data_IF_977593585611
#
_entry.id   IF_977593585611
#
_cell.length_a   1.000
_cell.length_b   1.000
_cell.length_c   1.000
_cell.angle_alpha   90.00
_cell.angle_beta   90.00
_cell.angle_gamma   90.00
#
_symmetry.space_group_name_H-M   'P 1'
#
loop_
_entity.id
_entity.type
_entity.pdbx_description
1 polymer ?
#
# COMPACT_ATOMS: atom_id res chain seq x y z
N UNK A 1 -14.57 3.68 -12.65
CA UNK A 1 -14.72 2.24 -12.91
C UNK A 1 -13.34 1.22 -11.80
N UNK A 2 -14.14 0.47 -11.28
CA UNK A 2 -13.70 0.23 -10.52
C UNK A 2 -12.49 -0.79 -10.80
N UNK A 3 -11.28 -1.42 -9.88
CA UNK A 3 -10.03 -1.89 -10.82
C UNK A 3 -10.52 -3.79 -10.41
N UNK A 4 -11.92 -3.48 -9.86
CA UNK A 4 -11.88 -5.60 -9.22
C UNK A 4 -11.49 -6.53 -10.22
N UNK A 5 -11.60 -6.54 -11.35
CA UNK A 5 -11.11 -7.69 -12.05
C UNK A 5 -9.18 -7.78 -12.12
N UNK A 6 -8.22 -6.44 -12.00
CA UNK A 6 -7.49 -5.99 -11.57
C UNK A 6 -6.67 -6.78 -10.75
N UNK A 7 -7.50 -6.60 -9.30
CA UNK A 7 -7.42 -7.04 -8.26
C UNK A 7 -7.62 -9.09 -7.80
N UNK A 8 -8.49 -8.99 -8.66
CA UNK A 8 -9.14 -10.46 -8.52
C UNK A 8 -7.44 -11.74 -8.81
N UNK A 9 -7.58 -11.00 -10.81
CA UNK A 9 -5.86 -11.31 -11.07
C UNK A 9 -4.86 -11.07 -10.33
N UNK A 10 -4.88 -10.22 -9.99
CA UNK A 10 -3.83 -10.04 -8.89
C UNK A 10 -3.30 -11.50 -7.94
N UNK A 11 -4.66 -11.33 -7.27
CA UNK A 11 -4.61 -12.15 -5.86
C UNK A 11 -4.23 -13.34 -6.52
N UNK A 12 -5.34 -13.81 -7.43
CA UNK A 12 -4.82 -15.41 -8.14
C UNK A 12 -3.25 -15.25 -8.95
N UNK A 13 -2.70 -14.38 -9.47
CA UNK A 13 -1.24 -14.84 -9.84
C UNK A 13 -0.50 -14.50 -8.45
N UNK A 14 -0.82 -14.03 -7.40
CA UNK A 14 0.19 -14.06 -6.18
C UNK A 14 -0.25 -15.35 -5.36
N UNK A 15 -1.25 -16.21 -5.42
CA UNK A 15 -1.24 -16.95 -4.90
C UNK A 15 -0.48 -18.48 -5.71
N UNK A 16 -0.78 -18.20 -6.68
CA UNK A 16 -0.27 -19.25 -7.66
C UNK A 16 1.62 -19.04 -7.53
N UNK A 17 1.97 -17.74 -7.17
CA UNK A 17 3.26 -17.91 -6.97
C UNK A 17 4.05 -18.27 -5.94
N UNK A 18 3.17 -17.69 -5.04
CA UNK A 18 3.18 -18.52 -3.32
C UNK A 18 3.44 -19.76 -3.87
N UNK A 19 2.58 -20.69 -4.00
CA UNK A 19 2.30 -22.03 -4.23
C UNK A 19 3.46 -22.55 -4.81
N UNK A 20 4.21 -21.76 -5.95
CA UNK A 20 5.15 -22.53 -7.09
C UNK A 20 6.92 -22.01 -6.40
N UNK A 21 6.54 -20.93 -5.78
CA UNK A 21 8.03 -20.31 -5.43
C UNK A 21 8.30 -20.17 -3.80
N UNK A 22 7.76 -20.16 -2.95
CA UNK A 22 6.96 -20.09 -1.73
C UNK A 22 7.14 -18.80 -1.17
N UNK A 23 7.22 -18.20 -0.07
CA UNK A 23 7.30 -16.93 0.55
C UNK A 23 8.38 -15.98 0.18
N UNK A 24 8.17 -15.46 0.28
CA UNK A 24 9.23 -13.54 -0.31
C UNK A 24 9.29 -13.02 1.14
N UNK A 25 10.59 -12.87 1.65
CA UNK A 25 10.98 -11.96 2.30
C UNK A 25 9.73 -10.79 2.59
N UNK A 26 9.72 -10.63 4.07
CA UNK A 26 8.66 -9.47 3.95
C UNK A 26 9.23 -8.39 3.85
N UNK A 27 11.00 -7.64 3.57
CA UNK A 27 11.35 -6.82 3.21
C UNK A 27 11.51 -6.60 1.77
N UNK A 28 11.60 -8.08 1.28
CA UNK A 28 11.29 -7.56 -0.37
C UNK A 28 10.82 -6.38 -1.25
N UNK A 29 11.17 -6.35 -2.24
CA UNK A 29 10.31 -5.52 -3.41
C UNK A 29 9.51 -6.52 -3.82
N UNK A 30 7.68 -6.43 -3.50
CA UNK A 30 7.06 -6.81 -4.70
C UNK A 30 7.00 -5.93 -5.57
N UNK A 31 7.03 -6.48 -7.29
CA UNK A 31 6.73 -6.08 -8.68
C UNK A 31 5.42 -6.68 -9.48
N UNK A 32 4.34 -5.87 -9.71
CA UNK A 32 3.13 -6.32 -10.25
C UNK A 32 3.26 -5.04 -11.61
N UNK A 33 3.77 -5.98 -12.47
CA UNK A 33 3.39 -5.37 -14.44
C UNK A 33 2.27 -5.19 -14.67
N UNK A 34 1.84 -4.10 -14.95
CA UNK A 34 0.83 -3.62 -15.17
C UNK A 34 0.92 -2.62 -16.71
N UNK A 35 -0.90 -2.61 -17.44
CA UNK A 35 -0.71 -1.72 -18.51
C UNK A 35 -1.76 -0.40 -17.97
N UNK A 36 -1.71 0.43 -18.15
CA UNK A 36 -2.93 1.52 -18.48
C UNK A 36 -3.72 1.23 -19.55
N UNK A 37 -4.92 1.15 -19.02
CA UNK A 37 -6.17 1.08 -19.46
C UNK A 37 -7.16 2.45 -20.15
N UNK A 38 -7.78 2.77 -20.92
CA UNK A 38 -9.19 3.43 -21.23
C UNK A 38 -9.44 4.01 -20.07
N UNK A 39 -9.74 3.02 -18.84
CA UNK A 39 -10.32 3.52 -17.34
C UNK A 39 -9.33 4.26 -16.70
N UNK A 40 -8.39 4.49 -16.89
CA UNK A 40 -7.46 4.83 -16.18
C UNK A 40 -6.68 6.31 -16.15
N UNK A 41 -7.03 6.47 -17.69
CA UNK A 41 -7.36 7.55 -18.77
C UNK A 41 -7.91 8.63 -18.15
N UNK A 42 -7.81 10.01 -17.95
CA UNK A 42 -8.73 10.93 -17.57
C UNK A 42 -8.55 12.02 -19.00
N UNK A 43 -9.26 12.77 -19.12
CA UNK A 43 -10.01 13.76 -19.59
C UNK A 43 -8.32 14.57 -21.04
N UNK A 44 -7.42 14.33 -19.84
CA UNK A 44 -6.26 15.21 -20.78
C UNK A 44 -5.48 13.70 -21.26
N UNK A 45 -5.60 12.92 -21.23
CA UNK A 45 -5.36 11.52 -22.34
C UNK A 45 -3.92 10.99 -21.20
N UNK A 46 -3.94 11.31 -19.71
CA UNK A 46 -2.73 10.76 -18.80
C UNK A 46 -3.61 10.18 -17.41
N UNK A 47 -2.57 9.27 -17.12
CA UNK A 47 -3.23 8.07 -15.94
C UNK A 47 -3.77 9.54 -14.80
N UNK A 48 -5.11 9.12 -14.51
CA UNK A 48 -5.88 9.84 -13.63
C UNK A 48 -5.13 9.69 -12.18
N UNK A 49 -4.79 11.05 -11.74
CA UNK A 49 -4.01 10.94 -10.37
C UNK A 49 -4.59 10.32 -9.38
N UNK A 50 -6.06 9.90 -9.25
CA UNK A 50 -6.71 9.31 -8.21
C UNK A 50 -6.74 7.71 -8.41
N UNK A 51 -6.54 7.45 -9.31
CA UNK A 51 -5.97 5.97 -9.87
C UNK A 51 -4.66 5.25 -9.71
N UNK A 52 -3.74 6.08 -9.60
CA UNK A 52 -2.40 5.48 -8.83
C UNK A 52 -2.60 4.87 -7.44
N UNK A 53 -3.60 5.76 -6.61
CA UNK A 53 -3.59 5.08 -5.10
C UNK A 53 -4.35 3.53 -5.80
N UNK A 54 -5.36 3.19 -6.63
CA UNK A 54 -5.94 2.15 -6.53
C UNK A 54 -5.26 0.75 -7.41
N UNK A 55 -4.47 1.63 -8.21
CA UNK A 55 -3.35 0.70 -8.93
C UNK A 55 -2.02 -0.15 -7.65
N UNK A 56 -1.91 0.89 -7.14
CA UNK A 56 -0.68 0.59 -5.49
C UNK A 56 -1.29 -0.34 -4.95
N UNK A 57 -2.30 -0.37 -4.54
CA UNK A 57 -3.15 -1.51 -3.69
C UNK A 57 -3.01 -2.84 -4.33
N UNK A 58 -3.13 -2.60 -5.87
CA UNK A 58 -2.37 -4.10 -6.32
C UNK A 58 -1.15 -4.78 -5.97
N UNK A 59 -0.17 -3.52 -5.76
CA UNK A 59 1.31 -4.06 -5.34
C UNK A 59 1.08 -4.59 -3.93
N UNK A 60 0.36 -3.54 -3.03
CA UNK A 60 -0.08 -3.92 -1.63
C UNK A 60 -0.13 -5.62 -1.12
N UNK A 61 -1.56 -5.98 -2.47
CA UNK A 61 -2.15 -7.03 -2.43
C UNK A 61 -1.18 -8.13 -2.40
N UNK A 62 -0.38 -8.18 -4.16
CA UNK A 62 0.92 -9.09 -4.00
C UNK A 62 1.52 -9.59 -2.76
N UNK A 63 1.84 -7.83 -2.69
CA UNK A 63 2.95 -8.59 -0.82
C UNK A 63 2.43 -8.93 -0.52
N UNK A 64 1.60 -8.94 0.34
CA UNK A 64 0.68 -9.25 1.14
C UNK A 64 0.58 -10.57 1.16
N UNK A 65 0.30 -11.22 0.23
CA UNK A 65 0.10 -12.54 -0.12
C UNK A 65 1.27 -13.37 -0.41
N UNK A 66 2.19 -12.56 -1.03
CA UNK A 66 3.83 -13.75 -1.28
C UNK A 66 4.29 -13.43 -0.15
N UNK A 67 4.71 -12.66 1.21
CA UNK A 67 4.73 -12.87 2.25
C UNK A 67 3.55 -13.61 3.46
N UNK A 68 3.25 -13.91 3.29
CA UNK A 68 2.27 -14.61 3.49
C UNK A 68 1.45 -13.99 4.58
N UNK A 69 1.41 -12.45 5.00
CA UNK A 69 0.86 -11.30 6.04
C UNK A 69 -0.83 -11.99 5.65
N UNK A 70 -0.85 -11.77 4.21
CA UNK A 70 -2.30 -11.99 3.81
C UNK A 70 -3.30 -13.06 4.80
N UNK A 71 -2.57 -14.00 4.61
CA UNK A 71 -3.23 -15.06 5.85
C UNK A 71 -3.38 -15.55 7.14
N UNK A 72 -2.42 -14.62 7.67
CA UNK A 72 -1.91 -14.38 8.99
C UNK A 72 -3.07 -13.59 9.75
N UNK A 73 -3.34 -11.89 9.07
CA UNK A 73 -4.02 -11.16 9.33
C UNK A 73 -5.85 -11.98 9.10
N UNK A 74 -5.92 -12.32 8.00
CA UNK A 74 -7.37 -13.11 8.27
C UNK A 74 -7.53 -14.10 9.01
N UNK A 75 -6.66 -14.55 9.13
CA UNK A 75 -6.86 -15.83 10.62
C UNK A 75 -7.06 -15.02 12.08
N UNK A 76 -5.87 -14.26 12.35
CA UNK A 76 -6.60 -13.41 13.57
C UNK A 76 -7.82 -12.13 13.25
N UNK A 77 -8.18 -12.53 12.20
CA UNK A 77 -9.99 -11.26 12.04
C UNK A 77 -9.05 -9.73 11.90
N UNK A 78 -7.75 -9.44 11.68
CA UNK A 78 -7.34 -8.10 11.62
C UNK A 78 -7.62 -7.51 10.23
N UNK A 79 -7.44 -6.43 9.98
CA UNK A 79 -7.59 -5.70 9.06
C UNK A 79 -7.00 -4.44 9.14
N UNK A 80 -6.43 -3.96 7.54
CA UNK A 80 -5.51 -2.64 7.44
C UNK A 80 -6.31 -1.55 7.24
N UNK A 81 -6.30 -0.55 7.72
CA UNK A 81 -7.15 0.85 7.52
C UNK A 81 -5.76 1.92 6.93
N UNK A 82 -5.64 2.40 6.20
CA UNK A 82 -4.81 3.53 5.70
C UNK A 82 -5.49 4.82 6.59
N UNK A 83 -4.48 5.62 7.17
CA UNK A 83 -4.57 6.59 8.53
C UNK A 83 -4.16 7.87 7.51
N UNK A 84 -3.38 7.82 6.71
CA UNK A 84 -2.68 8.89 5.10
C UNK A 84 -1.87 8.33 4.53
N UNK A 85 -2.34 9.32 3.46
CA UNK A 85 -1.17 8.34 2.04
C UNK A 85 -0.06 9.79 1.47
N UNK A 86 0.31 10.07 0.75
CA UNK A 86 0.49 11.25 0.09
C UNK A 86 1.58 10.38 -1.40
N UNK A 87 1.45 11.36 -2.51
CA UNK A 87 1.95 10.78 -3.35
C UNK A 87 2.40 12.26 -4.33
N UNK A 88 3.65 11.66 -4.78
CA UNK A 88 4.25 12.81 -5.84
C UNK A 88 4.84 12.22 -7.32
N UNK A 89 4.25 12.87 -8.01
CA UNK A 89 4.49 12.92 -9.80
C UNK A 89 5.31 13.05 -10.16
N UNK A 90 6.38 13.02 -11.11
CA UNK A 90 7.43 12.93 -11.42
C UNK A 90 7.12 12.61 -12.93
N UNK A 91 6.47 12.32 -13.49
CA UNK A 91 6.06 11.81 -14.59
C UNK A 91 4.78 11.51 -15.19
N UNK A 92 3.63 11.85 -16.08
CA UNK A 92 2.38 10.63 -16.07
C UNK A 92 2.86 9.34 -17.43
N UNK A 93 1.55 8.57 -16.91
CA UNK A 93 1.53 7.67 -17.84
C UNK A 93 0.60 7.87 -18.88
N UNK A 94 1.02 7.84 -20.09
CA UNK A 94 -0.31 7.61 -21.36
C UNK A 94 -0.43 6.16 -21.80
N UNK A 95 -1.78 6.25 -22.40
CA UNK A 95 -2.35 4.74 -22.77
C UNK A 95 -1.78 4.10 -23.56
N UNK A 96 -2.19 2.47 -23.15
CA UNK A 96 -1.72 1.50 -23.29
C UNK A 96 -0.48 1.29 -22.59
N UNK A 97 0.64 2.49 -22.18
CA UNK A 97 1.64 2.31 -21.15
C UNK A 97 1.98 1.15 -20.78
N UNK A 98 3.03 0.78 -20.65
CA UNK A 98 3.34 -0.75 -19.68
C UNK A 98 4.26 0.01 -18.04
N UNK A 99 4.00 -0.14 -16.91
CA UNK A 99 4.89 -0.08 -15.90
C UNK A 99 4.79 -1.20 -15.48
N UNK A 100 5.58 -1.23 -13.65
CA UNK A 100 5.96 -1.84 -13.20
C UNK A 100 5.22 -1.09 -11.88
N UNK A 101 4.58 -1.63 -10.95
CA UNK A 101 4.01 -1.12 -9.60
C UNK A 101 5.39 -2.20 -9.10
N UNK A 102 5.94 -1.16 -8.30
CA UNK A 102 6.80 -1.84 -7.26
C UNK A 102 6.33 -1.65 -5.75
N UNK A 103 6.11 -2.30 -5.08
CA UNK A 103 5.50 -1.60 -3.56
C UNK A 103 6.56 -2.99 -2.11
N UNK A 104 7.11 -1.95 -1.60
CA UNK A 104 8.39 -2.61 -0.06
C UNK A 104 7.71 -1.65 1.43
N UNK A 105 7.64 -2.49 2.46
CA UNK A 105 7.68 -1.95 3.93
C UNK A 105 8.58 -0.78 3.73
N UNK A 106 8.53 0.32 4.24
CA UNK A 106 9.11 0.92 4.62
C UNK A 106 9.84 1.22 5.93
N UNK A 107 8.98 1.01 6.93
CA UNK A 107 9.53 1.47 8.44
C UNK A 107 8.10 1.36 9.23
N UNK A 108 8.44 1.74 10.45
CA UNK A 108 6.95 1.40 11.11
C UNK A 108 7.16 2.82 12.65
N UNK A 109 6.17 2.99 12.77
CA UNK A 109 6.53 3.47 14.18
C UNK A 109 5.82 2.96 15.41
N UNK A 110 5.65 3.23 16.59
CA UNK A 110 4.89 2.74 17.70
C UNK A 110 3.06 1.98 17.42
N UNK A 111 2.53 2.33 16.19
CA UNK A 111 1.12 2.36 16.02
C UNK A 111 1.12 2.34 14.62
N UNK A 112 1.42 2.75 13.31
CA UNK A 112 1.57 2.31 12.33
C UNK A 112 2.36 2.00 11.41
N UNK A 113 2.26 1.41 10.15
CA UNK A 113 3.41 0.61 9.37
C UNK A 113 2.96 1.62 7.99
N UNK A 114 4.20 1.83 7.58
CA UNK A 114 4.68 2.55 6.31
C UNK A 114 4.82 2.00 4.94
N UNK A 115 4.45 1.77 4.61
CA UNK A 115 4.33 1.20 3.20
C UNK A 115 4.77 2.18 1.53
N UNK A 116 5.76 1.55 0.75
CA UNK A 116 6.11 2.93 -0.58
C UNK A 116 6.26 2.27 -1.47
N UNK A 117 4.80 2.57 -2.26
CA UNK A 117 4.29 2.32 -4.08
C UNK A 117 5.39 3.25 -4.99
N UNK A 118 6.36 2.68 -5.97
CA UNK A 118 6.60 3.37 -7.22
C UNK A 118 5.92 2.06 -8.10
N UNK A 119 5.26 3.54 -9.30
CA UNK A 119 4.97 3.47 -10.75
C UNK A 119 6.72 3.59 -11.70
N UNK A 120 6.75 2.53 -11.93
CA UNK A 120 8.03 2.13 -12.52
C UNK A 120 8.09 2.38 -14.48
N UNK A 121 8.99 2.54 -14.94
CA UNK A 121 9.08 2.76 -16.54
C UNK A 121 10.15 2.55 -16.48
N UNK A 122 10.89 1.46 -17.51
CA UNK A 122 12.42 1.80 -17.85
C UNK A 122 13.24 1.45 -16.77
N UNK A 123 13.25 1.39 -15.85
CA UNK A 123 14.08 2.06 -14.41
C UNK A 123 13.70 3.19 -13.85
N UNK A 124 12.70 4.06 -14.01
CA UNK A 124 12.80 5.56 -13.89
C UNK A 124 11.00 5.53 -12.88
N UNK A 125 11.37 6.04 -11.78
CA UNK A 125 10.08 6.51 -10.93
C UNK A 125 9.14 7.84 -11.69
N UNK A 126 7.95 7.47 -11.86
CA UNK A 126 6.58 8.15 -12.60
C UNK A 126 6.10 8.59 -11.77
N UNK A 127 5.77 8.33 -10.43
CA UNK A 127 5.10 8.91 -9.21
C UNK A 127 5.39 7.44 -7.94
N UNK A 128 5.64 8.11 -6.62
CA UNK A 128 6.48 7.46 -5.94
C UNK A 128 4.68 7.73 -4.92
N UNK A 129 4.37 6.71 -3.64
CA UNK A 129 3.22 7.10 -2.78
C UNK A 129 3.94 6.33 -1.50
N UNK A 130 3.54 7.24 -0.55
CA UNK A 130 4.07 6.81 0.93
C UNK A 130 2.83 6.52 2.11
N UNK A 131 2.08 5.38 2.26
CA UNK A 131 1.20 5.01 2.82
C UNK A 131 1.66 4.67 4.23
N UNK A 132 0.61 5.18 5.25
CA UNK A 132 1.06 5.18 6.61
C UNK A 132 -0.36 4.16 6.85
N UNK A 133 -0.50 3.08 7.41
CA UNK A 133 -1.66 1.96 7.58
C UNK A 133 -1.58 1.35 9.23
N UNK A 134 -3.00 1.27 9.78
CA UNK A 134 -2.84 1.13 10.98
C UNK A 134 -3.86 -0.36 11.02
N UNK A 135 -3.53 -1.45 11.49
CA UNK A 135 -4.08 -2.72 11.79
C UNK A 135 -5.47 -2.55 12.94
N UNK A 136 -6.43 -2.86 12.78
CA UNK A 136 -7.64 -3.00 13.25
C UNK A 136 -8.38 -4.50 14.02
N UNK A 137 -8.55 -4.55 14.73
CA UNK A 137 -9.46 -6.30 15.14
C UNK A 137 -10.63 -5.62 14.15
N UNK A 138 -11.02 -7.29 13.87
CA UNK A 138 -12.86 -7.16 13.68
C UNK A 138 -13.57 -6.78 14.86
N UNK A 139 -13.31 -7.21 15.91
CA UNK A 139 -14.02 -7.13 17.21
C UNK A 139 -13.45 -5.81 17.89
N UNK A 140 -13.31 -4.87 17.57
CA UNK A 140 -12.70 -3.76 17.75
C UNK A 140 -11.69 -3.05 18.80
N UNK A 141 -10.96 -2.06 18.25
CA UNK A 141 -9.75 -2.17 19.18
C UNK A 141 -8.56 -2.20 18.05
N UNK A 142 -7.32 -1.44 18.07
CA UNK A 142 -6.28 -1.34 17.80
C UNK A 142 -5.31 -2.48 17.40
N UNK A 143 -4.58 -3.47 16.78
CA UNK A 143 -3.28 -4.34 16.81
C UNK A 143 -2.74 -3.46 17.13
N UNK A 144 -1.90 -3.66 18.50
CA UNK A 144 -0.43 -3.12 18.88
C UNK A 144 0.32 -3.85 18.09
N UNK A 145 1.57 -2.61 17.93
CA UNK A 145 2.51 -2.91 17.15
C UNK A 145 3.35 -4.05 17.41
N UNK A 146 3.85 -4.87 18.51
CA UNK A 146 4.09 -5.82 19.27
C UNK A 146 3.94 -7.07 18.96
N UNK A 147 2.12 -7.12 19.26
CA UNK A 147 0.82 -7.86 18.71
C UNK A 147 1.31 -8.42 17.02
N UNK A 148 1.20 -7.24 16.54
CA UNK A 148 1.42 -7.25 14.75
C UNK A 148 2.95 -7.90 14.75
N UNK A 149 4.38 -7.65 14.78
CA UNK A 149 5.42 -8.02 15.01
C UNK A 149 5.48 -9.32 15.28
N UNK A 150 5.03 -9.82 16.33
CA UNK A 150 5.22 -10.93 17.10
C UNK A 150 4.56 -12.09 15.77
N UNK A 151 3.48 -11.94 15.45
CA UNK A 151 2.60 -12.94 14.60
C UNK A 151 3.20 -12.85 13.31
N UNK A 152 3.97 -11.86 12.73
CA UNK A 152 4.67 -11.79 11.91
C UNK A 152 6.15 -11.85 11.15
N UNK A 153 6.46 -12.65 12.74
CA UNK A 153 8.08 -13.08 13.14
C UNK A 153 8.83 -11.85 12.71
N UNK A 154 8.77 -10.79 13.47
CA UNK A 154 9.70 -9.34 13.44
C UNK A 154 10.68 -9.42 12.22
N UNK A 155 10.30 -8.56 10.89
CA UNK A 155 11.43 -8.18 9.96
C UNK A 155 12.29 -7.28 11.38
N UNK A 156 13.50 -7.67 11.68
CA UNK A 156 14.08 -7.24 12.74
C UNK A 156 14.94 -6.26 11.92
N UNK A 157 14.90 -6.15 10.84
CA UNK A 157 16.13 -5.21 9.94
C UNK A 157 15.32 -3.80 9.56
N UNK A 158 14.16 -3.63 9.64
CA UNK A 158 13.55 -2.26 9.34
C UNK A 158 14.25 -1.03 9.84
N UNK A 159 14.93 -0.09 8.56
CA UNK A 159 15.43 1.02 8.64
C UNK A 159 14.63 1.79 9.66
N UNK A 160 14.96 2.76 10.59
CA UNK A 160 14.34 3.73 11.11
C UNK A 160 13.32 4.60 10.17
N UNK A 161 12.08 5.46 10.43
CA UNK A 161 11.92 6.65 9.62
C UNK A 161 12.53 7.46 9.28
N UNK A 162 12.41 8.03 8.48
CA UNK A 162 13.42 9.60 8.12
C UNK A 162 12.14 10.76 8.43
N UNK A 163 13.00 11.98 9.10
CA UNK A 163 12.53 12.68 10.24
C UNK A 163 11.27 13.23 9.32
N UNK A 164 11.11 13.33 7.92
CA UNK A 164 10.23 13.93 7.15
C UNK A 164 8.62 12.92 7.02
N UNK A 165 9.29 12.12 7.10
CA UNK A 165 8.16 10.96 7.25
C UNK A 165 7.68 11.13 8.73
N UNK A 166 7.91 11.30 9.48
CA UNK A 166 7.48 11.30 11.03
C UNK A 166 6.58 12.49 11.23
N UNK A 167 7.69 13.94 10.77
CA UNK A 167 6.93 15.00 10.96
C UNK A 167 5.37 14.88 10.08
N UNK A 168 5.32 14.74 8.87
CA UNK A 168 3.98 14.68 7.80
C UNK A 168 3.48 13.74 8.47
N UNK A 169 3.22 12.51 9.13
CA UNK A 169 2.50 11.89 9.86
C UNK A 169 1.90 12.30 11.02
N UNK A 170 2.92 13.43 11.49
CA UNK A 170 1.97 13.93 12.77
C UNK A 170 1.12 14.99 12.42
N UNK A 171 1.64 15.99 11.20
CA UNK A 171 1.29 17.14 10.36
C UNK A 171 -0.18 16.49 10.08
N UNK A 172 -0.40 15.68 9.03
CA UNK A 172 -1.59 15.08 8.31
C UNK A 172 -2.03 14.28 9.08
N UNK A 173 -2.32 14.45 10.55
CA UNK A 173 -3.32 13.51 11.25
C UNK A 173 -4.68 14.35 11.67
N UNK A 174 -5.92 13.79 11.31
CA UNK A 174 -6.83 14.36 11.56
C UNK A 174 -7.47 13.86 12.98
N UNK A 175 -8.23 14.40 13.48
CA UNK A 175 -9.12 14.48 15.20
C UNK A 175 -9.50 12.71 15.14
N UNK A 176 -9.34 11.81 16.08
CA UNK A 176 -10.03 10.62 16.35
C UNK A 176 -11.30 10.32 15.73
N UNK A 177 -11.86 9.03 15.13
CA UNK A 177 -12.72 8.76 14.95
C UNK A 177 -13.89 9.10 16.24
N UNK A 178 -13.34 9.03 17.21
CA UNK A 178 -14.19 9.18 18.31
C UNK A 178 -14.50 10.56 18.95
N UNK A 179 -13.74 11.65 18.02
CA UNK A 179 -13.82 13.29 18.50
C UNK A 179 -14.86 13.69 17.03
N UNK A 180 -15.24 14.60 17.81
CA UNK A 180 -15.70 15.59 16.43
C UNK A 180 -15.01 16.24 15.50
N UNK A 181 -15.43 16.01 14.57
CA UNK A 181 -14.48 16.95 13.44
C UNK A 181 -14.88 17.28 12.64
N UNK A 182 -15.98 18.79 12.98
CA UNK A 182 -17.03 19.62 11.59
C UNK A 182 -16.11 19.99 10.59
N UNK A 183 -16.98 19.65 9.51
CA UNK A 183 -16.78 20.44 8.37
C UNK A 183 -17.22 21.75 8.28
N UNK A 184 -16.05 22.94 8.84
CA UNK A 184 -16.45 24.47 9.20
C UNK A 184 -15.92 25.35 7.74
N UNK A 185 -16.24 25.15 6.63
CA UNK A 185 -15.91 25.40 5.71
C UNK A 185 -16.81 26.92 5.33
N UNK A 186 -16.96 27.62 6.27
CA UNK A 186 -18.16 29.02 6.51
C UNK A 186 -17.68 30.65 5.36
#
# INVERSE_FOLDING_TARGET
MNVWWRTLLTILRAKRALRRKGRIDPTAVGRVRLRTLPTDIDLLGHMNNGRYASLFDLGRFDLLIRTGVWDLVNKQGWYAVVASETISFRKSLGLWQRFTVESRLHGHDDKAVYMVHRAVVDGEIYAEMLVRARFLKRGGGLVPMEELFEALHRPDNLPPLEPWVVDWAAASALPSTKSPAPSVWS
#
